data_IF_993469233221
#
_entry.id   IF_993469233221
#
_cell.length_a   1.000
_cell.length_b   1.000
_cell.length_c   1.000
_cell.angle_alpha   90.00
_cell.angle_beta   90.00
_cell.angle_gamma   90.00
#
_symmetry.space_group_name_H-M   'P 1'
#
loop_
_entity.id
_entity.type
_entity.pdbx_description
1 polymer ?
#
# COMPACT_ATOMS: atom_id res chain seq x y z
N UNK A 1 -9.22 15.70 -14.92
CA UNK A 1 -10.13 14.12 -14.82
C UNK A 1 -10.95 13.97 -13.79
N UNK A 2 -12.56 13.53 -13.81
CA UNK A 2 -13.89 13.94 -12.95
C UNK A 2 -13.38 12.88 -11.87
N UNK A 3 -13.81 13.72 -10.55
CA UNK A 3 -14.71 12.48 -9.97
C UNK A 3 -15.33 12.10 -9.66
N UNK A 4 -15.69 10.98 -9.27
CA UNK A 4 -17.17 10.03 -9.43
C UNK A 4 -17.40 9.53 -8.00
N UNK A 5 -18.32 10.56 -7.23
CA UNK A 5 -18.25 9.75 -5.95
C UNK A 5 -18.72 8.51 -5.64
N UNK A 6 -19.60 7.65 -6.71
CA UNK A 6 -20.08 6.58 -6.41
C UNK A 6 -19.35 5.58 -6.46
N UNK A 7 -18.00 5.88 -7.52
CA UNK A 7 -17.09 4.91 -7.83
C UNK A 7 -15.75 5.09 -6.50
N UNK A 8 -15.79 6.40 -5.87
CA UNK A 8 -15.30 6.29 -4.69
C UNK A 8 -16.10 5.36 -3.50
N UNK A 9 -17.21 5.04 -3.34
CA UNK A 9 -17.61 4.73 -2.42
C UNK A 9 -17.66 3.12 -2.86
N UNK A 10 -17.90 2.71 -3.91
CA UNK A 10 -17.94 1.48 -4.59
C UNK A 10 -16.09 0.47 -4.15
N UNK A 11 -15.51 1.86 -4.43
CA UNK A 11 -13.70 1.69 -3.80
C UNK A 11 -13.52 1.49 -2.54
N UNK A 12 -14.42 1.69 -1.62
CA UNK A 12 -13.85 1.99 -0.16
C UNK A 12 -14.51 0.43 0.37
N UNK A 13 -16.01 0.46 0.09
CA UNK A 13 -16.71 -1.03 -0.28
C UNK A 13 -15.28 -2.16 -0.95
N UNK A 14 -15.08 -2.68 -1.74
CA UNK A 14 -14.18 -2.97 -2.41
C UNK A 14 -12.63 -3.32 -1.48
N UNK A 15 -12.72 -2.26 -1.03
CA UNK A 15 -11.16 -2.43 -0.13
C UNK A 15 -11.39 -2.87 1.69
N UNK A 16 -13.06 -2.85 2.22
CA UNK A 16 -13.37 -2.88 3.15
C UNK A 16 -13.70 -4.77 3.04
N UNK A 17 -13.99 -5.02 1.85
CA UNK A 17 -13.86 -6.63 1.31
C UNK A 17 -12.09 -6.88 1.73
N UNK A 18 -11.52 -6.55 0.82
CA UNK A 18 -10.49 -7.10 0.68
C UNK A 18 -9.84 -7.30 2.18
N UNK A 19 -9.84 -6.69 2.85
CA UNK A 19 -8.92 -6.24 4.16
C UNK A 19 -9.96 -7.47 5.20
N UNK A 20 -10.69 -7.64 4.40
CA UNK A 20 -11.70 -8.87 5.52
C UNK A 20 -10.83 -10.39 5.18
N UNK A 21 -10.73 -10.39 3.91
CA UNK A 21 -9.75 -11.08 3.69
C UNK A 21 -8.46 -11.24 3.91
N UNK A 22 -8.19 -10.51 4.02
CA UNK A 22 -6.47 -10.25 4.45
C UNK A 22 -6.40 -9.06 5.53
N UNK A 23 -6.63 -10.07 6.53
CA UNK A 23 -6.75 -8.96 8.26
C UNK A 23 -5.33 -8.37 8.16
N UNK A 24 -4.48 -9.07 7.84
CA UNK A 24 -2.97 -9.25 8.44
C UNK A 24 -2.15 -8.00 7.54
N UNK A 25 -2.66 -7.64 6.16
CA UNK A 25 -2.41 -6.73 5.33
C UNK A 25 -2.32 -5.10 5.68
N UNK A 26 -3.72 -4.87 6.08
CA UNK A 26 -3.70 -3.31 6.72
C UNK A 26 -2.78 -3.12 7.72
N UNK A 27 -2.92 -4.16 9.07
CA UNK A 27 -2.33 -4.08 10.10
C UNK A 27 -0.53 -3.94 9.79
N UNK A 28 -0.18 -4.87 9.09
CA UNK A 28 1.30 -4.81 8.34
C UNK A 28 1.61 -3.55 7.81
N UNK A 29 0.86 -2.85 7.26
CA UNK A 29 1.03 -1.18 7.01
C UNK A 29 0.88 -0.46 8.06
N UNK A 30 0.15 -0.78 8.69
CA UNK A 30 -0.03 0.13 9.68
C UNK A 30 1.30 0.25 10.53
N UNK A 31 2.02 -1.06 10.83
CA UNK A 31 3.34 -0.82 11.41
C UNK A 31 4.42 -0.85 10.92
N UNK A 32 4.29 -0.10 9.56
CA UNK A 32 5.43 -0.15 8.99
C UNK A 32 5.42 1.32 8.84
N UNK A 33 4.11 1.88 8.55
CA UNK A 33 4.27 3.41 8.80
C UNK A 33 4.61 3.97 9.81
N UNK A 34 4.05 3.60 10.74
CA UNK A 34 4.57 3.48 12.35
C UNK A 34 6.02 3.47 12.64
N UNK A 35 6.57 2.12 12.32
CA UNK A 35 7.88 2.24 12.90
C UNK A 35 8.94 2.23 12.10
N UNK A 36 8.87 2.26 10.83
CA UNK A 36 9.74 1.76 9.69
C UNK A 36 9.90 2.96 8.33
N UNK A 37 8.65 3.65 8.24
CA UNK A 37 8.72 4.44 6.69
C UNK A 37 9.13 5.36 6.89
N UNK A 38 10.97 5.36 6.90
CA UNK A 38 12.08 6.75 7.09
C UNK A 38 12.48 6.52 5.38
N UNK A 39 13.32 7.94 4.98
CA UNK A 39 14.46 7.35 4.20
C UNK A 39 15.52 6.69 4.71
N UNK A 40 15.28 6.00 3.48
CA UNK A 40 16.21 4.41 3.56
C UNK A 40 15.85 3.01 3.74
N UNK A 41 14.13 3.22 4.21
CA UNK A 41 13.95 1.43 4.62
C UNK A 41 13.40 1.07 3.52
N UNK A 42 14.44 0.09 3.09
CA UNK A 42 14.03 -0.85 1.99
C UNK A 42 12.80 -2.04 2.33
N UNK A 43 12.01 -1.69 1.01
CA UNK A 43 11.07 -2.76 0.72
C UNK A 43 11.40 -3.86 -0.02
N UNK A 44 11.09 -4.78 0.60
CA UNK A 44 11.35 -5.80 -0.32
C UNK A 44 9.45 -6.84 -0.78
N UNK A 45 9.69 -7.20 -1.69
CA UNK A 45 8.46 -7.74 -2.14
C UNK A 45 9.06 -9.34 -3.09
N UNK A 46 8.24 -10.06 -2.60
CA UNK A 46 8.09 -11.43 -3.30
C UNK A 46 7.63 -11.97 -3.87
N UNK A 47 6.66 -12.26 -4.68
CA UNK A 47 5.60 -13.22 -5.49
C UNK A 47 5.80 -14.76 -5.41
N UNK A 48 4.73 -15.18 -4.72
CA UNK A 48 5.00 -16.75 -5.45
C UNK A 48 3.73 -17.12 -5.95
N UNK A 49 3.76 -17.75 -8.08
CA UNK A 49 3.12 -17.94 -8.39
C UNK A 49 2.89 -19.48 -7.99
N UNK A 50 1.11 -19.68 -8.09
CA UNK A 50 0.59 -21.16 -7.95
C UNK A 50 1.81 -22.38 -8.34
N UNK A 51 2.23 -22.18 -9.63
CA UNK A 51 2.95 -22.87 -10.23
C UNK A 51 4.49 -23.09 -9.57
N UNK A 52 4.21 -22.35 -8.44
CA UNK A 52 6.02 -22.31 -8.08
C UNK A 52 7.10 -21.25 -8.33
N UNK A 53 6.69 -20.36 -8.95
CA UNK A 53 7.56 -19.17 -9.79
C UNK A 53 7.67 -18.53 -8.70
N UNK A 54 8.73 -17.85 -8.07
CA UNK A 54 9.22 -16.69 -7.15
C UNK A 54 9.72 -15.67 -8.13
N UNK A 55 9.17 -14.58 -7.76
CA UNK A 55 9.53 -13.04 -8.36
C UNK A 55 10.00 -12.02 -6.96
N UNK A 56 10.89 -12.14 -7.35
CA UNK A 56 11.42 -10.88 -6.15
C UNK A 56 12.09 -9.58 -6.79
N UNK A 57 11.79 -8.69 -5.88
CA UNK A 57 12.15 -6.99 -6.10
C UNK A 57 12.10 -6.58 -5.15
N UNK A 58 13.61 -5.10 -5.00
CA UNK A 58 13.32 -4.33 -3.96
C UNK A 58 13.07 -2.59 -4.21
N UNK A 59 12.92 -1.50 -3.07
CA UNK A 59 13.01 -0.53 -3.68
C UNK A 59 13.33 -0.08 -1.88
N UNK A 60 14.41 0.88 -2.54
CA UNK A 60 14.83 1.64 -1.38
C UNK A 60 13.92 3.22 -0.97
N UNK A 61 13.24 3.78 -0.14
CA UNK A 61 12.43 4.40 0.01
C UNK A 61 13.39 5.59 0.08
N UNK A 62 12.85 7.01 -0.81
CA UNK A 62 13.75 8.29 -0.58
C UNK A 62 12.55 9.49 -0.17
N UNK A 63 13.44 9.81 0.18
CA UNK A 63 12.66 11.46 0.54
C UNK A 63 11.30 11.63 -0.19
N UNK A 64 11.58 11.96 -1.64
CA UNK A 64 10.79 11.91 -2.85
C UNK A 64 9.60 10.88 -2.99
N UNK A 65 9.60 9.72 -2.34
CA UNK A 65 8.73 8.84 -1.71
C UNK A 65 7.59 8.75 -1.02
N UNK A 66 8.34 9.37 0.25
CA UNK A 66 7.40 9.86 1.39
C UNK A 66 6.97 11.21 1.20
N UNK A 67 7.05 11.84 0.41
CA UNK A 67 6.75 13.37 0.01
C UNK A 67 5.25 12.94 -1.16
N UNK A 68 5.54 11.87 -2.09
CA UNK A 68 4.39 11.43 -2.74
C UNK A 68 3.20 10.70 -1.62
N UNK A 69 3.60 9.75 -0.42
CA UNK A 69 2.76 9.16 0.31
C UNK A 69 1.95 10.26 0.92
N UNK A 70 2.95 11.60 1.91
CA UNK A 70 2.00 12.50 2.40
C UNK A 70 1.11 13.02 1.49
N UNK A 71 1.08 13.37 0.42
CA UNK A 71 -0.09 14.20 -0.63
C UNK A 71 -0.83 13.00 -0.87
N UNK A 72 -1.12 11.57 -0.86
CA UNK A 72 -1.72 10.99 -1.27
C UNK A 72 -2.85 10.75 -0.32
N UNK A 73 -1.68 10.49 0.92
CA UNK A 73 -2.46 10.53 2.39
C UNK A 73 -3.40 11.65 2.73
N UNK A 74 -3.16 12.88 2.12
CA UNK A 74 -3.73 14.15 2.29
C UNK A 74 -4.72 14.41 1.50
N UNK A 75 -4.67 13.80 -0.10
CA UNK A 75 -5.82 13.84 -0.44
C UNK A 75 -7.15 12.85 -0.32
N UNK A 76 -6.81 11.97 0.48
CA UNK A 76 -7.54 11.34 1.19
C UNK A 76 -8.50 11.54 2.57
N UNK A 77 -7.80 12.42 3.35
CA UNK A 77 -8.42 12.96 4.36
C UNK A 77 -9.56 14.13 4.32
#
# INVERSE_FOLDING_TARGET
MSFNPLKLMQLKTAWQSFTMRHPKFPLFWKMVYRQGLVEGTVLEFKVTTPDGKVLTSNMKVSQADLDLLKQIQDSFS
#
